data_IF_783205571938
#
_entry.id   IF_783205571938
#
_cell.length_a   1.000
_cell.length_b   1.000
_cell.length_c   1.000
_cell.angle_alpha   90.00
_cell.angle_beta   90.00
_cell.angle_gamma   90.00
#
_symmetry.space_group_name_H-M   'P 1'
#
loop_
_entity.id
_entity.type
_entity.pdbx_description
1 polymer ?
#
# COMPACT_ATOMS: atom_id res chain seq x y z
N UNK A 1 10.85 -1.74 21.83
CA UNK A 1 9.98 -2.05 20.40
C UNK A 1 9.77 -3.36 20.03
N UNK A 2 10.39 -4.68 20.47
CA UNK A 2 10.46 -6.19 20.80
C UNK A 2 9.58 -6.30 21.70
N UNK A 3 8.94 -5.70 22.48
CA UNK A 3 7.69 -5.97 23.94
C UNK A 3 6.80 -5.84 23.23
N UNK A 4 6.59 -4.37 22.72
CA UNK A 4 5.05 -4.20 21.99
C UNK A 4 4.50 -5.02 20.98
N UNK A 5 5.42 -5.78 20.03
CA UNK A 5 4.96 -6.66 19.20
C UNK A 5 4.56 -7.98 19.79
N UNK A 6 4.90 -8.51 20.88
CA UNK A 6 5.11 -10.00 21.63
C UNK A 6 3.77 -10.05 21.98
N UNK A 7 3.12 -8.96 22.47
CA UNK A 7 1.54 -8.42 22.89
C UNK A 7 0.46 -8.66 22.26
N UNK A 8 0.39 -8.36 20.71
CA UNK A 8 -0.61 -8.38 19.63
C UNK A 8 -0.81 -9.68 19.39
N UNK A 9 -2.66 -10.16 19.90
CA UNK A 9 -3.16 -11.25 19.37
C UNK A 9 -2.99 -11.12 17.78
N UNK A 10 -2.87 -12.75 17.37
CA UNK A 10 -2.68 -12.85 15.79
C UNK A 10 -4.21 -12.84 15.65
N UNK A 11 -5.23 -13.26 16.48
CA UNK A 11 -6.67 -13.03 16.18
C UNK A 11 -7.33 -11.54 15.78
N UNK A 12 -6.29 -10.72 16.17
CA UNK A 12 -7.05 -9.47 16.25
C UNK A 12 -6.40 -9.16 15.14
N UNK A 13 -5.25 -9.16 14.79
CA UNK A 13 -4.41 -8.30 13.58
C UNK A 13 -5.16 -9.50 12.12
N UNK A 14 -5.64 -10.18 12.34
CA UNK A 14 -6.62 -11.10 11.77
C UNK A 14 -7.87 -10.27 11.03
N UNK A 15 -8.56 -9.88 12.21
CA UNK A 15 -9.69 -8.87 12.03
C UNK A 15 -9.69 -7.51 11.75
N UNK A 16 -8.55 -6.70 11.65
CA UNK A 16 -7.45 -5.72 11.38
C UNK A 16 -7.58 -5.43 10.01
N UNK A 17 -6.53 -6.88 9.38
CA UNK A 17 -6.94 -7.31 8.29
C UNK A 17 -7.81 -7.33 7.39
N UNK A 18 -8.45 -8.04 7.40
CA UNK A 18 -10.32 -8.66 6.94
C UNK A 18 -10.61 -7.04 7.04
N UNK A 19 -11.01 -6.37 8.02
CA UNK A 19 -11.30 -5.19 7.30
C UNK A 19 -10.89 -4.08 6.84
N UNK A 20 -9.37 -3.67 6.70
CA UNK A 20 -8.44 -3.27 5.86
C UNK A 20 -9.12 -3.52 4.65
N UNK A 21 -8.79 -4.56 4.35
CA UNK A 21 -9.05 -5.38 2.73
C UNK A 21 -10.51 -4.90 2.44
N UNK A 22 -11.31 -5.31 3.35
CA UNK A 22 -13.07 -4.50 2.61
C UNK A 22 -12.69 -2.51 2.28
N UNK A 23 -12.32 -2.17 3.55
CA UNK A 23 -12.62 -0.81 2.89
C UNK A 23 -11.46 0.08 2.23
N UNK A 24 -10.49 -0.77 1.46
CA UNK A 24 -9.83 -0.35 0.35
C UNK A 24 -10.10 -1.05 -0.61
N UNK A 25 -11.39 -2.31 -0.59
CA UNK A 25 -11.68 -2.33 -1.63
C UNK A 25 -12.81 -1.78 -2.28
N UNK A 26 -13.39 -0.92 -1.37
CA UNK A 26 -14.61 -0.14 -1.17
C UNK A 26 -14.13 1.25 -2.00
N UNK A 27 -12.97 1.60 -1.74
CA UNK A 27 -12.32 2.71 -2.32
C UNK A 27 -11.53 2.22 -3.64
N UNK A 28 -11.29 1.54 -4.32
CA UNK A 28 -11.01 1.06 -5.20
C UNK A 28 -9.12 1.30 -4.99
N UNK A 29 -8.53 1.23 -3.63
CA UNK A 29 -7.29 0.78 -3.70
C UNK A 29 -6.71 -0.45 -3.64
N UNK A 30 -6.67 -0.69 -5.10
CA UNK A 30 -6.58 -2.44 -4.86
C UNK A 30 -4.81 -3.07 -4.87
N UNK A 31 -3.75 -1.72 -4.81
CA UNK A 31 -2.55 -2.58 -4.42
C UNK A 31 -2.37 -2.71 -3.00
N UNK A 32 -2.92 -1.78 -2.42
CA UNK A 32 -3.53 -1.71 -0.16
C UNK A 32 -4.03 -3.08 -0.10
N UNK A 33 -5.08 -3.44 -0.69
CA UNK A 33 -6.09 -4.72 -0.44
C UNK A 33 -4.72 -6.05 -0.90
N UNK A 34 -4.41 -6.33 -1.89
CA UNK A 34 -3.55 -6.91 -2.80
C UNK A 34 -2.53 -7.42 -1.58
N UNK A 35 -2.02 -6.04 -1.15
CA UNK A 35 -0.90 -6.47 0.03
C UNK A 35 -0.90 -6.77 1.63
N UNK A 36 -2.14 -6.45 1.96
CA UNK A 36 -3.43 -7.06 3.10
C UNK A 36 -3.89 -8.26 2.95
N UNK A 37 -4.56 -8.93 1.48
CA UNK A 37 -4.18 -9.91 1.09
C UNK A 37 -3.42 -11.28 1.00
N UNK A 38 -2.29 -10.30 0.45
CA UNK A 38 -1.03 -11.38 0.74
C UNK A 38 -0.64 -11.75 2.34
N UNK A 39 -0.45 -10.80 3.19
CA UNK A 39 -0.36 -10.32 4.56
C UNK A 39 -0.96 -11.79 5.45
N UNK A 40 -2.64 -11.68 5.03
CA UNK A 40 -3.87 -12.24 5.73
C UNK A 40 -3.12 -13.99 5.31
N UNK A 41 -3.17 -14.35 4.02
CA UNK A 41 -2.22 -15.37 3.86
C UNK A 41 -1.27 -15.98 4.42
N UNK A 42 -0.24 -15.38 4.28
CA UNK A 42 0.88 -15.77 4.73
C UNK A 42 0.61 -16.11 6.04
N UNK A 43 0.03 -15.04 6.69
CA UNK A 43 0.23 -15.03 8.55
C UNK A 43 -0.81 -16.14 8.54
N UNK A 44 -1.49 -16.91 8.02
CA UNK A 44 -2.32 -17.97 7.93
C UNK A 44 -1.57 -19.24 7.50
N UNK A 45 -0.67 -19.26 7.05
CA UNK A 45 0.27 -19.97 6.67
C UNK A 45 1.10 -20.83 7.35
N UNK A 46 1.94 -20.04 8.14
CA UNK A 46 2.50 -19.70 9.26
C UNK A 46 1.52 -20.35 10.80
N UNK A 47 0.75 -20.03 10.57
CA UNK A 47 -0.03 -20.40 12.19
C UNK A 47 -0.84 -22.11 11.56
N UNK A 48 -0.44 -22.41 10.29
CA UNK A 48 -1.10 -24.04 10.24
C UNK A 48 0.08 -24.86 10.64
N UNK A 49 -0.58 -25.83 11.35
CA UNK A 49 -0.03 -26.87 12.54
C UNK A 49 -0.87 -28.02 12.90
N UNK A 50 -0.23 -29.24 13.03
CA UNK A 50 -0.96 -30.39 13.83
C UNK A 50 -1.92 -29.56 15.00
N UNK A 51 -3.34 -29.68 15.34
CA UNK A 51 -3.99 -29.11 16.24
C UNK A 51 -4.46 -27.95 15.86
N UNK A 52 -4.27 -26.86 15.19
CA UNK A 52 -4.75 -25.54 15.26
C UNK A 52 -5.56 -25.21 13.95
N UNK A 53 -7.12 -25.00 15.06
CA UNK A 53 -7.98 -24.86 13.92
C UNK A 53 -8.02 -23.43 13.22
N UNK A 54 -8.51 -23.54 12.08
CA UNK A 54 -8.06 -21.99 11.17
C UNK A 54 -9.15 -21.27 11.85
N UNK A 55 -9.05 -19.60 12.51
CA UNK A 55 -9.82 -18.63 12.72
C UNK A 55 -11.06 -18.71 11.99
N UNK A 56 -12.02 -18.76 12.59
CA UNK A 56 -13.47 -18.33 11.98
C UNK A 56 -13.51 -16.66 11.39
N UNK A 57 -13.70 -16.86 10.25
CA UNK A 57 -14.09 -15.53 9.60
C UNK A 57 -15.33 -15.06 10.44
N UNK A 58 -15.13 -13.60 10.87
CA UNK A 58 -16.43 -13.27 11.96
C UNK A 58 -17.10 -13.08 10.91
N UNK A 59 -18.71 -13.62 10.85
CA UNK A 59 -20.14 -13.07 10.54
C UNK A 59 -20.21 -11.06 9.88
N UNK A 60 -19.06 -10.54 10.55
CA UNK A 60 -19.21 -9.13 10.57
C UNK A 60 -18.69 -9.01 9.65
N UNK A 61 -17.98 -9.99 8.71
CA UNK A 61 -17.41 -9.30 7.13
C UNK A 61 -18.51 -9.20 6.39
N UNK A 62 -19.67 -9.45 6.28
CA UNK A 62 -20.49 -9.10 5.12
C UNK A 62 -21.00 -7.73 5.94
N UNK A 63 -21.21 -7.21 7.10
CA UNK A 63 -21.97 -5.49 7.78
C UNK A 63 -20.91 -5.23 7.35
N UNK A 64 -19.46 -5.33 7.58
CA UNK A 64 -18.37 -4.44 6.70
C UNK A 64 -18.51 -3.55 5.45
N UNK A 65 -19.14 -4.54 4.77
CA UNK A 65 -19.58 -4.04 3.26
C UNK A 65 -20.78 -3.51 3.25
N UNK A 66 -21.34 -2.88 4.25
CA UNK A 66 -22.37 -1.86 3.98
C UNK A 66 -22.36 -0.66 5.13
N UNK A 67 -21.28 -0.72 5.69
CA UNK A 67 -20.52 0.64 6.45
C UNK A 67 -20.46 1.73 5.36
N UNK A 68 -20.13 2.61 5.95
CA UNK A 68 -19.38 4.10 5.73
C UNK A 68 -20.73 4.11 4.31
N UNK A 69 -21.36 4.34 3.51
CA UNK A 69 -21.97 4.56 2.42
C UNK A 69 -23.37 4.71 3.28
N UNK A 70 -23.69 5.85 2.70
CA UNK A 70 -25.28 6.96 3.05
C UNK A 70 -26.31 5.80 2.27
N UNK A 71 -27.33 5.44 3.17
CA UNK A 71 -28.57 4.53 2.72
C UNK A 71 -28.77 5.20 1.22
N UNK A 72 -28.93 6.60 0.86
CA UNK A 72 -29.36 7.71 -0.37
C UNK A 72 -28.18 7.44 -1.38
N UNK A 73 -27.19 6.84 -1.14
CA UNK A 73 -26.35 6.73 -2.07
C UNK A 73 -25.59 5.70 -2.99
N UNK A 74 -26.18 4.35 -2.02
CA UNK A 74 -26.11 3.28 -2.68
C UNK A 74 -26.34 3.16 -4.19
N UNK A 75 -26.92 3.63 -4.85
CA UNK A 75 -27.40 3.12 -6.41
C UNK A 75 -26.15 3.74 -7.08
N UNK A 76 -26.02 5.69 -6.63
CA UNK A 76 -25.01 6.41 -7.31
C UNK A 76 -23.30 5.41 -7.30
N UNK A 77 -23.05 5.03 -6.14
CA UNK A 77 -21.93 4.07 -5.44
C UNK A 77 -21.43 2.95 -5.78
N UNK A 78 -22.78 2.31 -6.49
CA UNK A 78 -22.38 1.08 -7.20
C UNK A 78 -22.44 0.91 -8.57
N UNK A 79 -22.73 2.01 -8.96
CA UNK A 79 -22.82 2.55 -10.59
C UNK A 79 -21.65 3.11 -10.63
N UNK A 80 -21.09 3.81 -10.22
CA UNK A 80 -19.44 4.75 -9.79
C UNK A 80 -18.87 3.59 -9.63
N UNK A 81 -18.32 2.75 -8.66
CA UNK A 81 -17.97 1.42 -8.59
C UNK A 81 -17.92 0.62 -9.63
N UNK A 82 -18.72 0.07 -9.64
CA UNK A 82 -18.62 -0.47 -11.65
C UNK A 82 -17.96 0.10 -12.50
N UNK A 83 -17.67 1.47 -12.96
CA UNK A 83 -17.53 2.15 -13.93
C UNK A 83 -15.54 2.53 -13.27
N UNK A 84 -15.47 2.46 -12.34
CA UNK A 84 -14.07 3.23 -11.26
C UNK A 84 -13.34 1.60 -11.95
N UNK A 85 -14.27 0.44 -11.42
CA UNK A 85 -13.48 -0.84 -11.95
C UNK A 85 -13.02 -1.26 -13.52
N UNK A 86 -13.51 -0.77 -14.31
CA UNK A 86 -13.60 -0.97 -15.38
C UNK A 86 -12.58 0.44 -16.38
N UNK A 87 -11.74 0.72 -15.24
CA UNK A 87 -11.16 2.30 -15.91
C UNK A 87 -11.81 3.45 -16.37
N UNK A 88 -13.29 3.60 -16.11
CA UNK A 88 -13.91 4.68 -16.54
C UNK A 88 -13.95 5.83 -15.76
N UNK A 89 -13.12 6.41 -15.53
CA UNK A 89 -12.99 7.14 -14.04
C UNK A 89 -13.59 8.57 -14.15
N UNK A 90 -13.57 9.14 -15.48
CA UNK A 90 -14.29 10.26 -15.63
C UNK A 90 -16.10 10.06 -15.24
N UNK A 91 -16.47 9.01 -15.73
CA UNK A 91 -17.64 8.21 -15.58
C UNK A 91 -18.16 7.91 -14.03
N UNK A 92 -17.24 7.21 -13.28
CA UNK A 92 -17.36 7.28 -11.75
C UNK A 92 -17.41 8.67 -10.97
N UNK A 93 -16.43 9.28 -11.32
CA UNK A 93 -16.71 10.62 -10.64
C UNK A 93 -17.61 11.96 -10.87
N UNK A 94 -18.11 11.86 -12.04
CA UNK A 94 -19.33 11.73 -12.79
C UNK A 94 -20.39 11.54 -11.73
N UNK A 95 -20.63 10.17 -11.17
CA UNK A 95 -22.09 9.68 -10.11
C UNK A 95 -21.62 10.02 -9.12
N UNK A 96 -20.50 10.13 -8.37
CA UNK A 96 -20.28 10.60 -7.48
C UNK A 96 -20.40 11.98 -6.75
N UNK A 97 -20.39 13.12 -7.56
CA UNK A 97 -20.27 14.72 -7.71
C UNK A 97 -20.78 14.84 -6.21
N UNK A 98 -22.12 14.41 -6.03
CA UNK A 98 -22.94 15.27 -5.14
C UNK A 98 -22.61 14.63 -3.81
N UNK A 99 -21.83 13.72 -3.41
CA UNK A 99 -21.92 12.56 -2.83
C UNK A 99 -20.91 12.96 -1.60
N UNK A 100 -21.51 12.78 -0.46
CA UNK A 100 -20.45 13.12 1.22
C UNK A 100 -20.60 11.81 2.28
N UNK A 101 -21.08 10.70 2.29
CA UNK A 101 -20.67 9.66 3.08
C UNK A 101 -18.90 9.56 2.90
N UNK A 102 -18.73 8.85 3.62
CA UNK A 102 -17.03 8.42 3.10
C UNK A 102 -16.26 7.88 2.00
N UNK A 103 -17.07 6.84 1.76
CA UNK A 103 -17.12 6.08 0.78
C UNK A 103 -17.29 6.41 -0.27
N UNK A 104 -17.99 6.96 -1.61
CA UNK A 104 -18.79 7.64 -1.98
C UNK A 104 -17.56 8.85 -2.35
N UNK A 105 -17.55 9.37 -1.48
CA UNK A 105 -16.85 10.78 -1.37
C UNK A 105 -15.09 10.91 -1.34
N UNK A 106 -14.35 9.73 -1.02
CA UNK A 106 -13.39 9.38 -1.24
C UNK A 106 -13.15 8.62 -2.75
N UNK A 107 -14.29 7.64 -3.09
CA UNK A 107 -14.22 7.43 -4.63
C UNK A 107 -14.69 8.69 -5.63
N UNK A 108 -14.96 9.71 -5.54
CA UNK A 108 -15.31 10.86 -6.20
C UNK A 108 -13.71 11.54 -6.48
N UNK A 109 -13.51 11.94 -5.35
CA UNK A 109 -12.16 12.41 -5.09
C UNK A 109 -10.40 11.91 -6.11
N UNK A 110 -10.57 10.35 -5.65
CA UNK A 110 -9.35 9.44 -6.56
C UNK A 110 -9.96 9.27 -7.58
N UNK A 111 -11.50 9.20 -8.53
CA UNK A 111 -11.51 8.89 -9.54
C UNK A 111 -11.66 10.07 -10.30
N UNK A 112 -11.71 11.55 -10.03
CA UNK A 112 -11.09 12.45 -10.51
C UNK A 112 -9.50 12.12 -10.88
N UNK A 113 -8.87 12.20 -9.72
CA UNK A 113 -7.34 11.89 -9.39
C UNK A 113 -6.86 10.63 -10.73
N UNK A 114 -7.77 9.49 -10.72
CA UNK A 114 -7.30 9.08 -11.34
C UNK A 114 -7.30 8.75 -13.06
N UNK A 115 -8.31 9.47 -12.89
CA UNK A 115 -8.67 10.20 -14.72
C UNK A 115 -8.01 10.95 -14.98
N UNK A 116 -6.82 11.79 -14.06
CA UNK A 116 -6.16 12.77 -14.31
C UNK A 116 -4.49 11.60 -14.76
N UNK A 117 -4.49 10.92 -13.99
CA UNK A 117 -2.91 9.85 -14.01
C UNK A 117 -3.13 9.09 -15.72
N UNK A 118 -4.20 8.89 -15.73
CA UNK A 118 -4.57 8.11 -16.96
C UNK A 118 -4.47 8.86 -18.18
N UNK A 119 -4.84 10.15 -18.28
CA UNK A 119 -4.62 11.04 -19.62
C UNK A 119 -3.28 11.73 -19.68
N UNK A 120 -2.68 11.71 -18.43
CA UNK A 120 -0.98 12.16 -18.39
C UNK A 120 -0.30 10.90 -19.00
N UNK A 121 -0.61 9.51 -18.62
CA UNK A 121 -0.42 8.53 -19.35
C UNK A 121 -0.41 8.52 -20.60
N UNK A 122 -1.39 8.02 -20.83
CA UNK A 122 -1.94 8.37 -22.45
C UNK A 122 -0.94 9.53 -23.01
N UNK A 123 -1.13 10.86 -22.72
CA UNK A 123 -0.16 11.30 -23.13
C UNK A 123 1.11 11.40 -23.26
N UNK A 124 1.85 10.29 -22.18
CA UNK A 124 3.29 10.44 -22.69
C UNK A 124 3.64 9.36 -23.79
N UNK A 125 3.20 9.10 -24.34
CA UNK A 125 2.89 8.14 -25.91
C UNK A 125 2.63 8.79 -26.56
N UNK A 126 1.53 10.01 -26.59
CA UNK A 126 1.00 10.60 -27.63
C UNK A 126 1.78 12.37 -27.88
N UNK A 127 3.30 12.10 -28.21
CA UNK A 127 4.26 13.27 -28.13
C UNK A 127 3.95 14.55 -29.06
N UNK A 128 2.38 14.76 -29.68
CA UNK A 128 2.04 15.66 -30.88
C UNK A 128 1.07 16.60 -30.90
N UNK A 129 0.33 16.27 -29.23
CA UNK A 129 -0.83 17.28 -29.34
C UNK A 129 -0.79 17.53 -27.13
N UNK A 130 0.09 18.29 -27.16
CA UNK A 130 0.54 18.62 -25.47
C UNK A 130 -0.73 20.08 -25.95
N UNK A 131 -1.63 19.97 -24.60
CA UNK A 131 -2.66 21.01 -23.61
C UNK A 131 -2.07 20.74 -22.04
N UNK A 132 -1.02 20.70 -22.15
CA UNK A 132 -0.04 20.81 -20.73
C UNK A 132 -0.68 21.58 -19.45
N UNK A 133 -1.39 23.04 -20.37
CA UNK A 133 -2.15 23.97 -19.55
C UNK A 133 -3.28 23.83 -19.19
N UNK A 134 -4.29 22.78 -19.76
CA UNK A 134 -5.34 21.78 -19.22
C UNK A 134 -5.45 21.44 -18.30
N UNK A 135 -4.28 20.34 -18.03
CA UNK A 135 -4.00 19.25 -16.98
C UNK A 135 -3.48 19.52 -16.15
N UNK A 136 -2.41 20.78 -15.91
CA UNK A 136 -2.23 21.57 -14.96
C UNK A 136 -3.17 22.22 -13.87
N UNK A 137 -4.06 22.80 -14.88
CA UNK A 137 -5.35 23.67 -14.38
C UNK A 137 -5.91 22.63 -13.42
N UNK A 138 -6.53 21.50 -14.33
CA UNK A 138 -7.46 20.77 -13.76
C UNK A 138 -7.02 19.82 -12.11
N UNK A 139 -5.94 19.69 -12.74
CA UNK A 139 -4.93 19.00 -11.18
C UNK A 139 -4.94 20.26 -10.24
N UNK A 140 -4.47 21.36 -10.18
CA UNK A 140 -4.33 22.03 -9.22
C UNK A 140 -6.28 22.65 -8.80
N UNK A 141 -7.23 22.55 -9.26
CA UNK A 141 -8.33 22.72 -9.13
C UNK A 141 -9.13 21.31 -7.92
N UNK A 142 -8.61 20.32 -8.04
CA UNK A 142 -8.78 19.09 -7.32
C UNK A 142 -7.56 19.42 -5.68
N UNK A 143 -6.58 20.24 -6.00
CA UNK A 143 -5.47 20.25 -4.60
C UNK A 143 -6.38 21.63 -4.02
N UNK A 144 -6.99 22.40 -4.67
CA UNK A 144 -7.39 23.60 -3.59
C UNK A 144 -8.69 22.99 -3.07
N UNK A 145 -9.77 21.90 -3.60
CA UNK A 145 -11.01 21.22 -3.32
C UNK A 145 -10.26 20.62 -2.07
N UNK A 146 -9.22 19.71 -2.37
CA UNK A 146 -8.85 18.87 -1.11
C UNK A 146 -8.02 20.09 0.26
N UNK A 147 -7.92 20.95 -0.45
CA UNK A 147 -6.73 21.76 0.89
C UNK A 147 -7.89 22.94 1.25
N UNK A 148 -8.99 23.05 0.89
CA UNK A 148 -10.59 23.84 1.42
C UNK A 148 -10.74 22.77 2.65
N UNK A 149 -11.08 21.46 2.10
CA UNK A 149 -11.55 20.48 3.05
C UNK A 149 -10.75 20.25 4.30
N UNK A 150 -9.63 20.12 3.93
CA UNK A 150 -8.53 19.91 4.69
C UNK A 150 -8.43 20.87 6.05
N UNK A 151 -8.40 22.02 5.55
CA UNK A 151 -8.41 23.47 6.56
C UNK A 151 -9.86 23.37 7.59
N UNK A 152 -11.20 22.66 6.66
CA UNK A 152 -12.53 22.56 7.17
C UNK A 152 -12.56 21.06 8.17
N UNK A 153 -10.77 20.30 8.50
CA UNK A 153 -11.18 19.18 9.26
C UNK A 153 -12.48 18.00 8.73
N UNK A 154 -12.66 17.80 7.25
CA UNK A 154 -13.06 17.36 6.39
C UNK A 154 -13.05 15.88 5.43
N UNK A 155 -11.60 16.25 6.15
CA UNK A 155 -10.76 14.76 5.13
C UNK A 155 -11.14 13.62 6.40
N UNK A 156 -11.43 12.33 5.75
CA UNK A 156 -10.95 10.80 6.68
C UNK A 156 -9.20 10.57 6.35
N UNK A 157 -9.15 9.71 6.93
CA UNK A 157 -7.85 8.86 6.59
C UNK A 157 -7.04 8.63 4.86
N UNK A 158 -8.42 8.57 4.22
CA UNK A 158 -8.21 8.23 3.12
C UNK A 158 -7.90 9.13 2.20
N UNK A 159 -8.72 10.15 2.39
CA UNK A 159 -8.81 11.67 1.97
C UNK A 159 -7.67 12.15 2.25
N UNK A 160 -6.97 12.42 3.54
CA UNK A 160 -5.70 12.63 3.83
C UNK A 160 -4.85 11.90 2.92
N UNK A 161 -4.59 10.70 2.79
CA UNK A 161 -3.84 9.69 2.08
C UNK A 161 -3.53 10.50 0.50
N UNK A 162 -4.46 10.57 -0.25
CA UNK A 162 -4.98 11.26 -1.43
C UNK A 162 -4.00 12.55 -1.78
N UNK A 163 -4.64 13.55 -0.72
CA UNK A 163 -3.32 14.65 -0.71
C UNK A 163 -2.73 15.06 -0.46
N UNK A 164 -2.33 13.91 0.66
CA UNK A 164 -0.40 13.80 0.77
C UNK A 164 0.37 13.19 -0.51
N UNK A 165 -0.26 12.49 -1.14
CA UNK A 165 0.08 11.50 -2.57
C UNK A 165 0.44 13.22 -3.51
N UNK A 166 -0.67 14.26 -3.35
CA UNK A 166 -0.73 15.31 -4.63
C UNK A 166 0.06 15.68 -4.10
N UNK A 167 0.72 16.42 -2.66
CA UNK A 167 1.75 17.60 -1.88
C UNK A 167 2.17 16.81 -2.25
N UNK A 168 2.84 15.55 -2.62
CA UNK A 168 4.04 15.26 -2.45
C UNK A 168 4.38 14.87 -3.57
N UNK A 169 3.60 15.06 -4.70
CA UNK A 169 3.72 15.40 -6.28
C UNK A 169 4.20 16.56 -6.62
N UNK A 170 3.81 18.06 -5.92
CA UNK A 170 4.10 18.89 -5.89
C UNK A 170 5.08 19.73 -5.12
N UNK A 171 6.00 18.82 -4.87
CA UNK A 171 7.54 19.02 -4.55
C UNK A 171 6.97 19.25 -2.79
N UNK A 172 6.33 19.44 -2.65
CA UNK A 172 5.73 20.43 -0.83
C UNK A 172 6.12 19.24 0.01
N UNK A 173 6.93 18.42 0.33
CA UNK A 173 7.69 17.37 0.99
C UNK A 173 7.16 17.58 2.48
N UNK A 174 7.26 18.85 3.04
CA UNK A 174 7.35 18.82 4.48
C UNK A 174 5.56 18.95 4.61
N UNK A 175 5.11 19.38 3.72
CA UNK A 175 3.31 19.25 4.37
C UNK A 175 2.44 18.16 3.96
N UNK A 176 3.34 17.30 2.89
CA UNK A 176 3.17 15.66 2.94
C UNK A 176 2.93 14.93 3.63
N UNK A 177 4.27 15.23 4.67
CA UNK A 177 4.92 14.52 5.48
C UNK A 177 4.20 14.84 6.55
N UNK A 178 3.26 15.85 6.96
CA UNK A 178 2.30 16.21 8.07
C UNK A 178 0.88 15.20 7.72
N UNK A 179 0.81 15.83 6.77
CA UNK A 179 -0.45 15.32 6.14
C UNK A 179 -0.49 13.07 6.35
N UNK A 180 0.61 13.03 5.46
CA UNK A 180 0.78 11.51 5.50
C UNK A 180 0.62 11.27 7.24
N UNK A 181 1.29 11.81 8.19
CA UNK A 181 1.36 11.40 9.42
C UNK A 181 -0.02 11.57 10.34
N UNK A 182 -1.32 12.37 9.68
CA UNK A 182 -2.12 12.40 9.95
C UNK A 182 -3.08 10.99 9.16
N UNK A 183 -2.68 10.41 8.10
CA UNK A 183 -3.22 9.78 7.14
C UNK A 183 -3.37 8.35 7.95
N UNK A 184 -2.39 7.80 8.38
CA UNK A 184 -1.76 6.91 8.93
C UNK A 184 -2.25 6.57 10.51
N UNK A 185 -2.61 7.55 11.55
CA UNK A 185 -2.90 7.63 12.25
C UNK A 185 -4.69 7.36 12.28
N UNK A 186 -5.21 8.10 11.28
CA UNK A 186 -7.03 7.79 11.00
C UNK A 186 -6.73 6.25 10.21
N UNK A 187 -6.13 6.04 9.70
CA UNK A 187 -6.13 5.06 8.98
C UNK A 187 -4.75 4.00 8.45
N UNK A 188 -4.34 3.36 9.85
CA UNK A 188 -3.33 2.94 9.92
C UNK A 188 -3.55 1.45 8.99
N UNK A 189 -4.00 1.11 8.67
CA UNK A 189 -4.51 -0.22 7.90
C UNK A 189 -4.18 0.23 6.12
N UNK A 190 -4.18 1.36 5.66
CA UNK A 190 -3.83 2.01 4.69
C UNK A 190 -2.11 1.43 4.40
N UNK A 191 -1.80 0.95 3.83
CA UNK A 191 -0.67 0.31 3.52
C UNK A 191 0.02 1.20 2.12
N UNK A 192 -0.53 1.79 1.47
CA UNK A 192 0.16 2.86 0.29
C UNK A 192 0.25 3.99 1.29
N UNK A 193 -0.44 4.64 2.35
CA UNK A 193 -0.24 5.69 3.05
C UNK A 193 0.95 5.79 3.89
N UNK A 194 1.72 4.39 4.35
CA UNK A 194 2.90 4.19 4.67
C UNK A 194 3.79 4.14 4.10
N UNK A 195 3.29 3.36 3.00
CA UNK A 195 4.35 3.80 1.64
C UNK A 195 5.14 5.22 1.06
N UNK A 196 4.18 6.29 1.04
CA UNK A 196 4.48 7.01 1.03
C UNK A 196 4.95 8.62 1.88
N UNK A 197 4.53 7.66 3.03
CA UNK A 197 5.58 8.41 3.88
C UNK A 197 6.95 8.18 4.33
N UNK A 198 7.30 7.15 4.34
CA UNK A 198 8.91 6.24 3.99
C UNK A 198 9.75 6.84 2.98
N UNK A 199 9.46 7.66 1.79
CA UNK A 199 10.46 8.22 1.41
C UNK A 199 10.51 9.81 2.25
N UNK A 200 9.79 10.29 2.78
CA UNK A 200 9.58 11.80 3.31
C UNK A 200 10.75 11.50 4.48
N UNK A 201 11.05 10.41 5.32
CA UNK A 201 12.02 10.21 6.44
C UNK A 201 12.91 10.12 5.44
N UNK A 202 14.01 11.55 6.11
CA UNK A 202 15.23 11.44 5.27
C UNK A 202 16.64 10.77 6.29
N UNK A 203 15.94 10.18 6.77
CA UNK A 203 17.23 9.80 8.67
C UNK A 203 16.05 9.09 9.95
N UNK A 204 17.19 8.08 10.49
CA UNK A 204 17.10 7.31 11.84
C UNK A 204 16.13 8.22 12.78
N UNK A 205 16.78 9.67 12.79
CA UNK A 205 16.57 10.35 14.25
C UNK A 205 14.98 10.90 14.03
N UNK A 206 14.69 11.17 12.63
CA UNK A 206 13.31 11.82 12.18
C UNK A 206 12.79 10.90 12.40
N UNK A 207 12.77 8.79 12.45
CA UNK A 207 11.95 8.35 12.05
C UNK A 207 11.54 7.93 13.74
N UNK A 208 12.23 7.91 14.56
CA UNK A 208 12.17 8.24 15.84
C UNK A 208 11.62 9.07 16.76
N UNK A 209 11.35 10.21 16.04
CA UNK A 209 10.82 11.70 16.55
C UNK A 209 9.42 11.75 16.19
N UNK A 210 8.91 11.30 14.88
CA UNK A 210 7.54 11.12 14.50
C UNK A 210 6.63 10.41 15.42
N UNK A 211 5.38 10.96 15.50
CA UNK A 211 4.70 10.33 16.25
C UNK A 211 3.96 9.53 15.57
N UNK A 212 3.98 8.35 15.33
CA UNK A 212 3.51 6.94 14.80
C UNK A 212 2.40 6.56 15.74
N UNK A 213 1.05 6.05 14.93
CA UNK A 213 0.29 5.35 15.57
C UNK A 213 0.38 4.14 16.66
N UNK A 214 -0.02 4.12 17.91
CA UNK A 214 0.07 2.84 18.64
C UNK A 214 -0.43 1.45 17.93
N UNK A 215 -0.21 0.95 16.84
CA UNK A 215 -0.23 -0.01 15.98
C UNK A 215 0.88 -0.99 15.16
N UNK A 216 0.12 -2.21 15.02
CA UNK A 216 1.50 -3.30 14.47
C UNK A 216 1.80 -2.83 13.64
N UNK A 217 0.97 -2.55 12.47
CA UNK A 217 1.77 -1.63 11.40
C UNK A 217 2.83 -1.03 11.20
N UNK A 218 2.59 -0.29 12.30
CA UNK A 218 3.90 0.85 12.84
C UNK A 218 5.45 0.04 12.66
N UNK A 219 5.15 -1.35 13.14
CA UNK A 219 6.62 -1.92 13.02
C UNK A 219 6.95 -2.44 11.81
N UNK A 220 5.97 -2.95 10.48
CA UNK A 220 6.37 -3.29 8.92
C UNK A 220 6.75 -1.89 8.58
N UNK A 221 6.46 -0.78 8.60
CA UNK A 221 6.52 0.19 8.20
C UNK A 221 8.01 0.72 8.70
N UNK A 222 8.10 0.91 10.22
CA UNK A 222 9.65 1.19 10.62
C UNK A 222 10.72 0.06 9.94
N UNK A 223 10.20 -1.52 9.94
CA UNK A 223 11.43 -2.47 8.90
C UNK A 223 11.40 -1.98 7.53
N UNK A 224 10.61 -1.79 7.22
CA UNK A 224 10.58 -0.82 5.51
C UNK A 224 11.61 -0.07 5.55
N UNK A 225 10.99 1.42 6.46
CA UNK A 225 11.99 2.41 5.95
C UNK A 225 13.48 2.36 6.92
N UNK A 226 13.72 0.98 7.37
CA UNK A 226 15.24 0.71 7.96
C UNK A 226 16.04 0.23 6.65
N UNK A 227 15.23 -0.33 5.59
CA UNK A 227 15.91 -1.08 4.34
C UNK A 227 15.89 0.47 3.13
N UNK A 228 15.03 1.16 3.49
CA UNK A 228 15.04 2.43 2.59
C UNK A 228 16.06 3.20 2.91
N UNK A 229 16.56 3.72 4.06
CA UNK A 229 17.50 4.35 5.05
C UNK A 229 18.78 3.49 4.70
N UNK A 230 18.88 2.60 4.45
CA UNK A 230 20.12 1.64 4.25
C UNK A 230 20.71 0.94 6.11
N UNK A 231 19.84 1.29 6.84
CA UNK A 231 20.24 0.29 7.77
C UNK A 231 19.67 -0.70 7.74
N UNK A 232 20.40 -1.72 7.04
CA UNK A 232 19.95 -3.24 6.63
C UNK A 232 19.86 -4.28 7.86
N UNK A 233 20.93 -3.88 8.68
CA UNK A 233 21.13 -4.58 9.92
C UNK A 233 19.60 -4.69 10.89
N UNK A 234 19.28 -3.29 10.75
CA UNK A 234 18.19 -3.15 11.95
C UNK A 234 16.81 -3.12 11.14
N UNK A 235 16.86 -3.27 9.90
CA UNK A 235 15.67 -3.51 9.16
C UNK A 235 15.80 -5.53 8.78
N UNK A 236 17.03 -5.96 8.97
CA UNK A 236 16.58 -7.70 9.14
C UNK A 236 16.25 -8.15 9.77
N UNK A 237 16.64 -7.07 11.31
CA UNK A 237 16.28 -7.79 12.66
C UNK A 237 14.92 -7.93 12.93
N UNK A 238 14.42 -6.70 12.82
CA UNK A 238 12.72 -6.26 12.77
C UNK A 238 12.28 -6.95 11.75
N UNK A 239 12.24 -7.45 11.10
CA UNK A 239 11.74 -8.46 10.13
C UNK A 239 11.60 -10.14 10.57
N UNK A 240 12.30 -9.91 11.08
CA UNK A 240 12.96 -11.77 11.79
C UNK A 240 12.19 -11.69 13.37
N UNK A 241 12.23 -10.28 13.56
CA UNK A 241 11.11 -10.50 14.72
C UNK A 241 9.62 -10.39 14.80
N UNK A 242 9.43 -9.86 13.60
CA UNK A 242 7.79 -9.97 12.70
C UNK A 242 7.71 -11.30 12.80
N UNK A 243 8.08 -12.01 12.06
CA UNK A 243 8.42 -13.53 11.45
C UNK A 243 8.47 -14.24 12.41
N UNK A 244 9.31 -14.16 13.56
CA UNK A 244 9.12 -14.97 15.07
C UNK A 244 7.52 -14.74 15.80
N UNK A 245 6.86 -13.46 15.99
CA UNK A 245 5.98 -13.07 16.29
C UNK A 245 4.90 -13.47 15.25
N UNK A 246 4.61 -14.34 14.35
CA UNK A 246 3.96 -15.05 13.49
C UNK A 246 3.22 -13.82 12.09
N UNK A 247 3.96 -13.11 12.34
CA UNK A 247 3.87 -12.07 10.65
C UNK A 247 4.27 -13.10 9.25
N UNK A 248 3.62 -12.79 8.30
CA UNK A 248 4.66 -13.38 7.59
C UNK A 248 3.74 -13.67 5.94
N UNK A 249 4.66 -13.14 5.07
CA UNK A 249 4.38 -12.74 3.22
C UNK A 249 5.12 -12.47 2.51
N UNK A 250 4.71 -12.83 1.32
CA UNK A 250 5.53 -12.68 0.09
C UNK A 250 6.64 -10.99 0.27
N UNK A 251 5.76 -10.38 0.46
CA UNK A 251 6.33 -8.71 0.73
C UNK A 251 7.70 -9.10 1.87
N UNK A 252 7.20 -9.70 3.24
CA UNK A 252 8.46 -9.60 4.14
C UNK A 252 9.80 -10.15 3.21
N UNK A 253 9.23 -11.06 2.80
CA UNK A 253 10.58 -12.12 2.52
C UNK A 253 11.25 -11.44 1.12
N UNK A 254 10.42 -10.83 0.64
CA UNK A 254 11.38 -9.96 -0.48
C UNK A 254 11.87 -8.93 0.47
N UNK A 255 11.87 -8.48 1.08
CA UNK A 255 12.29 -7.50 1.68
C UNK A 255 13.63 -7.83 2.75
N UNK A 256 13.22 -8.63 3.16
CA UNK A 256 14.61 -9.74 3.79
C UNK A 256 15.65 -9.57 2.41
N UNK A 257 14.94 -9.88 1.28
CA UNK A 257 16.15 -10.34 0.30
C UNK A 257 16.77 -8.99 -0.20
N UNK A 258 15.73 -7.93 -0.53
CA UNK A 258 16.53 -6.77 -0.87
C UNK A 258 17.42 -6.44 0.71
N UNK A 259 17.12 -6.28 1.58
CA UNK A 259 18.11 -5.88 2.31
C UNK A 259 19.52 -6.61 2.49
N UNK A 260 19.48 -8.20 2.39
CA UNK A 260 20.67 -9.38 2.34
C UNK A 260 20.99 -8.63 0.71
N UNK A 261 20.84 -7.97 -0.25
CA UNK A 261 21.30 -7.63 -1.66
C UNK A 261 21.97 -6.71 -1.40
N UNK A 262 21.40 -5.48 -0.91
CA UNK A 262 21.74 -4.34 0.08
C UNK A 262 23.38 -4.11 0.39
N UNK A 263 23.54 -5.68 1.46
CA UNK A 263 24.56 -5.63 2.47
C UNK A 263 25.60 -6.62 1.67
N UNK A 264 25.31 -6.70 0.24
CA UNK A 264 26.22 -7.58 -0.53
C UNK A 264 26.46 -9.26 -0.47
N UNK A 265 25.26 -9.88 0.64
CA UNK A 265 25.03 -10.97 0.52
C UNK A 265 24.45 -11.44 -0.38
N UNK A 266 25.15 -11.56 -1.88
CA UNK A 266 24.35 -12.13 -2.74
C UNK A 266 23.49 -13.46 -2.89
N UNK A 267 24.35 -14.32 -2.15
CA UNK A 267 24.17 -15.74 -2.01
C UNK A 267 22.59 -15.65 -1.63
N UNK A 268 22.49 -15.39 -0.09
CA UNK A 268 21.65 -15.24 0.78
C UNK A 268 20.06 -14.59 -0.08
N UNK A 269 20.42 -13.59 -0.37
CA UNK A 269 19.71 -12.99 -1.61
C UNK A 269 18.99 -13.84 -2.63
N UNK A 270 19.77 -14.26 -3.13
CA UNK A 270 19.34 -15.27 -4.31
C UNK A 270 18.81 -16.31 -4.28
N UNK A 271 18.90 -17.01 -2.31
CA UNK A 271 18.38 -17.98 -2.19
C UNK A 271 16.70 -18.01 -1.63
N UNK A 272 16.25 -16.43 -1.34
CA UNK A 272 15.39 -16.23 -0.96
C UNK A 272 14.55 -15.78 -2.13
N UNK A 273 15.15 -15.29 -3.17
CA UNK A 273 14.40 -15.47 -4.06
C UNK A 273 14.05 -16.35 -5.21
N UNK A 274 14.70 -17.33 -4.80
CA UNK A 274 14.40 -18.78 -5.50
C UNK A 274 13.37 -19.71 -4.62
N UNK A 275 13.26 -19.26 -3.14
CA UNK A 275 12.58 -19.64 -2.77
C UNK A 275 10.84 -19.33 -2.82
N UNK A 276 10.78 -17.86 -2.89
CA UNK A 276 9.81 -17.10 -3.32
C UNK A 276 9.31 -17.30 -4.52
N UNK A 277 10.30 -17.48 -5.90
CA UNK A 277 9.95 -18.35 -7.37
C UNK A 277 9.21 -19.29 -7.19
N UNK A 278 9.48 -19.97 -5.86
CA UNK A 278 8.54 -21.59 -5.87
C UNK A 278 7.60 -21.40 -5.17
N UNK A 279 7.74 -20.66 -4.30
CA UNK A 279 6.06 -20.21 -3.49
C UNK A 279 5.20 -19.63 -4.59
N UNK A 280 5.34 -18.71 -5.44
CA UNK A 280 4.69 -17.80 -6.00
C UNK A 280 5.44 -17.87 -7.49
N UNK A 281 4.88 -18.57 -8.25
CA UNK A 281 5.99 -18.76 -9.71
C UNK A 281 5.39 -18.24 -10.51
N UNK A 282 4.61 -17.13 -10.27
CA UNK A 282 3.67 -15.91 -11.29
C UNK A 282 3.99 -14.78 -10.89
N UNK A 283 4.49 -14.33 -9.64
CA UNK A 283 5.00 -13.11 -9.13
C UNK A 283 6.06 -12.57 -10.01
N UNK A 284 6.00 -11.38 -9.92
CA UNK A 284 6.46 -10.36 -10.90
C UNK A 284 7.17 -9.44 -10.19
N UNK A 285 6.78 -8.87 -8.96
CA UNK A 285 7.46 -7.99 -8.10
C UNK A 285 8.54 -8.26 -7.65
N UNK A 286 9.99 -7.11 -7.67
CA UNK A 286 11.59 -7.38 -7.46
C UNK A 286 11.88 -8.42 -8.42
N UNK A 287 11.62 -8.47 -9.67
CA UNK A 287 11.99 -9.55 -10.58
C UNK A 287 13.16 -9.26 -10.97
N UNK A 288 13.49 -7.52 -10.90
CA UNK A 288 14.62 -6.85 -11.58
C UNK A 288 15.89 -6.72 -10.63
N UNK A 289 15.61 -7.19 -9.73
CA UNK A 289 16.80 -6.78 -8.84
C UNK A 289 17.29 -8.46 -8.34
N UNK A 290 16.36 -9.56 -8.69
CA UNK A 290 16.64 -10.81 -8.79
C UNK A 290 17.54 -11.12 -10.05
N UNK A 291 17.03 -10.74 -11.25
CA UNK A 291 17.43 -10.70 -12.28
C UNK A 291 19.14 -9.79 -12.90
N UNK A 292 19.48 -9.21 -11.95
CA UNK A 292 20.53 -8.94 -11.57
C UNK A 292 21.46 -9.14 -10.75
N UNK A 293 20.75 -9.76 -9.59
CA UNK A 293 21.40 -10.93 -8.93
C UNK A 293 22.31 -12.40 -9.36
N UNK A 294 21.53 -12.83 -10.48
CA UNK A 294 22.02 -13.65 -11.23
C UNK A 294 22.77 -13.23 -12.71
N UNK A 295 22.35 -12.42 -12.77
CA UNK A 295 23.57 -11.23 -13.75
C UNK A 295 24.83 -11.22 -13.29
N UNK A 296 25.39 -10.84 -11.86
CA UNK A 296 26.61 -10.45 -10.98
C UNK A 296 27.58 -11.84 -10.76
N UNK A 297 26.34 -12.79 -10.93
CA UNK A 297 27.02 -14.14 -9.93
C UNK A 297 27.52 -15.26 -11.40
N UNK A 298 26.64 -14.59 -12.49
CA UNK A 298 27.34 -15.70 -13.90
C UNK A 298 26.08 -16.88 -14.20
N UNK A 299 24.66 -16.52 -13.71
CA UNK A 299 23.96 -18.33 -12.96
C UNK A 299 23.40 -17.93 -14.70
N UNK A 300 23.58 -18.38 -15.96
CA UNK A 300 23.33 -18.26 -16.75
C UNK A 300 21.94 -18.63 -17.31
N UNK A 301 21.97 -20.25 -16.88
CA UNK A 301 21.09 -21.42 -16.97
C UNK A 301 20.08 -20.73 -15.80
N UNK A 302 19.83 -19.91 -14.38
CA UNK A 302 18.88 -19.46 -14.07
C UNK A 302 18.21 -18.56 -14.51
N UNK A 303 19.18 -18.10 -15.01
CA UNK A 303 18.70 -16.46 -15.63
C UNK A 303 17.67 -16.79 -17.25
N UNK A 304 18.39 -17.72 -18.00
CA UNK A 304 17.05 -18.40 -19.01
C UNK A 304 15.82 -18.78 -18.43
N UNK A 305 15.77 -19.54 -17.71
CA UNK A 305 14.97 -20.41 -16.96
C UNK A 305 13.91 -18.95 -16.51
N UNK A 306 14.46 -18.01 -16.11
CA UNK A 306 13.59 -16.86 -15.52
C UNK A 306 12.76 -16.63 -16.74
N UNK A 307 13.75 -15.84 -18.10
CA UNK A 307 13.12 -15.64 -18.61
C UNK A 307 12.37 -16.13 -19.47
N UNK A 308 11.96 -17.65 -19.70
CA UNK A 308 11.25 -18.63 -20.24
C UNK A 308 9.82 -18.52 -19.45
N UNK A 309 9.85 -18.10 -17.88
CA UNK A 309 8.92 -18.06 -17.04
C UNK A 309 7.83 -16.81 -17.42
N UNK A 310 8.78 -15.87 -16.96
CA UNK A 310 8.26 -13.92 -16.86
C UNK A 310 7.30 -14.22 -18.48
#
# INVERSE_FOLDING_TARGET
MCEDLLNVSMGDVKKDILQGIVECNKRGLLQSAKWLAELNFGNQKAMEGPGKSKPMVPAQHLVLMETGIGNTEYDEYYLAKAYFDCREYDRAAYFTRESVSPIPKFLHLYSRYMAKEKKRLDNMTDSLTMNDASELKDLNELMEDLKVEYNDRKLDGYCLYLYGVMLKKQNLSQLALNVLLEAVNQAPMLWAAWLELSPLIPDKEKLLSVKLPDHWMKHIFVAHTYIELLLNDEGIKQYQDLQHAGFSSFYITSQLAIAHHNKRDVEKAIEIFQQLQQEDPYRLDNLDIYSNLLFVKELKTEMAHLAHKA
#
